data_IF_965834895841
#
_entry.id   IF_965834895841
#
_cell.length_a   1.000
_cell.length_b   1.000
_cell.length_c   1.000
_cell.angle_alpha   90.00
_cell.angle_beta   90.00
_cell.angle_gamma   90.00
#
_symmetry.space_group_name_H-M   'P 1'
#
loop_
_entity.id
_entity.type
_entity.pdbx_description
1 polymer ?
#
# COMPACT_ATOMS: atom_id res chain seq x y z
N UNK A 1 22.88 19.12 16.60
CA UNK A 1 23.47 18.46 15.13
C UNK A 1 21.85 17.46 14.92
N UNK A 2 21.14 17.80 15.95
CA UNK A 2 20.13 16.27 16.67
C UNK A 2 19.01 15.92 16.25
N UNK A 3 18.39 17.66 16.30
CA UNK A 3 17.00 17.95 14.98
C UNK A 3 17.17 17.60 13.91
N UNK A 4 18.69 18.00 13.59
CA UNK A 4 18.66 17.59 11.46
C UNK A 4 18.58 16.12 11.50
N UNK A 5 19.41 15.22 12.06
CA UNK A 5 19.73 13.99 12.32
C UNK A 5 18.07 13.32 12.75
N UNK A 6 17.27 13.52 13.84
CA UNK A 6 16.32 13.08 13.52
C UNK A 6 14.92 13.55 13.09
N UNK A 7 15.41 14.81 12.14
CA UNK A 7 14.30 14.80 10.93
C UNK A 7 14.81 14.39 9.87
N UNK A 8 15.78 13.60 9.35
CA UNK A 8 16.42 12.29 8.41
C UNK A 8 15.33 11.02 9.00
N UNK A 9 15.68 10.82 9.66
CA UNK A 9 15.28 9.29 10.52
C UNK A 9 13.81 9.53 10.04
N UNK A 10 13.15 10.92 10.34
CA UNK A 10 11.34 10.48 10.18
C UNK A 10 11.03 10.64 9.15
N UNK A 11 11.45 11.68 7.97
CA UNK A 11 11.59 11.12 6.92
C UNK A 11 11.53 10.16 6.09
N UNK A 12 12.85 9.75 6.12
CA UNK A 12 13.18 8.06 5.89
C UNK A 12 12.19 7.28 6.29
N UNK A 13 11.45 7.47 7.13
CA UNK A 13 10.47 6.64 7.77
C UNK A 13 9.49 6.61 6.89
N UNK A 14 8.73 8.26 6.78
CA UNK A 14 7.36 8.46 5.83
C UNK A 14 8.18 8.30 4.61
N UNK A 15 8.83 8.35 3.75
CA UNK A 15 9.31 8.13 2.95
C UNK A 15 9.22 6.59 2.29
N UNK A 16 9.70 6.50 3.29
CA UNK A 16 9.31 4.92 3.04
C UNK A 16 7.88 4.41 2.83
N UNK A 17 7.16 4.84 3.59
CA UNK A 17 5.85 4.55 3.77
C UNK A 17 5.32 4.79 2.72
N UNK A 18 5.62 5.94 1.85
CA UNK A 18 4.81 6.84 0.58
C UNK A 18 5.67 5.89 -0.47
N UNK A 19 6.65 5.80 -0.44
CA UNK A 19 7.23 4.27 -1.58
C UNK A 19 6.78 3.45 -1.95
N UNK A 20 6.22 2.55 -0.56
CA UNK A 20 5.48 1.22 -0.69
C UNK A 20 3.89 2.06 -1.00
N UNK A 21 3.56 3.16 -0.59
CA UNK A 21 2.31 2.92 -0.60
C UNK A 21 1.78 3.44 -2.35
N UNK A 22 3.15 4.25 -3.09
CA UNK A 22 3.00 4.62 -4.65
C UNK A 22 3.28 3.54 -5.36
N UNK A 23 4.00 2.92 -5.18
CA UNK A 23 4.64 1.74 -6.07
C UNK A 23 3.07 1.07 -6.89
N UNK A 24 2.24 0.80 -6.29
CA UNK A 24 1.23 0.21 -6.77
C UNK A 24 0.35 0.80 -7.74
N UNK A 25 0.48 2.29 -7.31
CA UNK A 25 -0.37 3.51 -8.54
C UNK A 25 0.68 3.69 -9.15
N UNK A 26 2.02 3.81 -9.06
CA UNK A 26 2.75 3.70 -10.41
C UNK A 26 2.49 2.87 -11.72
N UNK A 27 2.77 1.25 -11.19
CA UNK A 27 2.82 0.07 -11.55
C UNK A 27 1.21 0.30 -12.41
N UNK A 28 0.36 0.52 -11.95
CA UNK A 28 -1.00 0.83 -12.49
C UNK A 28 -1.61 1.49 -13.52
N UNK A 29 -1.01 3.18 -13.41
CA UNK A 29 -1.14 4.00 -14.46
C UNK A 29 0.19 3.95 -15.27
N UNK A 30 1.12 3.30 -15.23
CA UNK A 30 2.17 2.68 -15.85
C UNK A 30 1.84 1.17 -17.00
N UNK A 31 1.13 0.84 -16.36
CA UNK A 31 0.42 -0.33 -17.24
C UNK A 31 -0.68 -0.23 -17.74
N UNK A 32 -2.18 -0.12 -16.99
CA UNK A 32 -3.70 -0.19 -17.36
C UNK A 32 -3.69 1.61 -17.99
N UNK A 33 -2.73 1.86 -17.36
CA UNK A 33 -3.40 3.38 -17.11
C UNK A 33 -4.45 3.65 -16.54
N UNK A 34 -4.99 3.12 -15.21
CA UNK A 34 -5.77 3.07 -14.37
C UNK A 34 -5.00 3.75 -12.98
N UNK A 35 -5.65 4.95 -13.45
CA UNK A 35 -5.90 5.66 -11.92
C UNK A 35 -6.51 5.15 -10.84
N UNK A 36 -6.26 4.36 -9.95
CA UNK A 36 -6.84 3.73 -8.93
C UNK A 36 -6.63 4.87 -7.52
N UNK A 37 -7.97 5.63 -7.28
CA UNK A 37 -8.47 6.64 -6.44
C UNK A 37 -8.96 6.25 -5.30
N UNK A 38 -8.97 4.75 -5.11
CA UNK A 38 -9.71 3.98 -4.18
C UNK A 38 -7.93 3.15 -3.34
N UNK A 39 -6.90 3.56 -3.72
CA UNK A 39 -5.65 2.98 -3.28
C UNK A 39 -5.40 2.99 -1.61
N UNK A 40 -5.90 4.47 -1.00
CA UNK A 40 -5.59 4.67 0.29
C UNK A 40 -6.82 3.74 1.04
N UNK A 41 -7.79 3.78 0.34
CA UNK A 41 -8.74 2.69 1.45
C UNK A 41 -8.06 1.21 1.19
N UNK A 42 -7.15 0.66 0.62
CA UNK A 42 -6.08 -0.58 0.64
C UNK A 42 -5.43 -0.40 1.98
N UNK A 43 -4.63 0.64 1.80
CA UNK A 43 -3.48 1.17 2.71
C UNK A 43 -4.42 0.62 3.96
N UNK A 44 -5.51 1.57 4.13
CA UNK A 44 -6.52 1.40 5.48
C UNK A 44 -7.26 0.20 6.21
N UNK A 45 -7.41 -1.02 4.75
CA UNK A 45 -7.40 -1.96 4.87
C UNK A 45 -6.38 -2.74 5.76
N UNK A 46 -5.14 -2.74 5.31
CA UNK A 46 -4.13 -3.27 5.81
C UNK A 46 -3.92 -2.45 7.04
N UNK A 47 -3.99 -1.65 7.53
CA UNK A 47 -3.80 -0.92 8.68
C UNK A 47 -4.58 -0.97 9.82
N UNK A 48 -5.98 -1.33 9.77
CA UNK A 48 -7.15 -1.34 10.57
C UNK A 48 -7.41 -3.31 10.55
N UNK A 49 -6.73 -4.26 9.55
CA UNK A 49 -6.50 -5.43 9.87
C UNK A 49 -5.51 -5.56 10.95
N UNK A 50 -3.91 -4.82 11.25
CA UNK A 50 -3.24 -5.06 12.22
C UNK A 50 -3.87 -4.34 13.12
N UNK A 51 -5.05 -3.42 12.84
CA UNK A 51 -5.59 -2.87 14.31
C UNK A 51 -6.42 -3.96 14.86
N UNK A 52 -6.82 -4.22 14.60
CA UNK A 52 -8.23 -5.46 14.71
C UNK A 52 -7.08 -6.57 15.50
N UNK A 53 -6.32 -7.65 14.78
CA UNK A 53 -5.78 -8.27 15.49
C UNK A 53 -5.13 -8.33 16.36
N UNK A 54 -4.39 -7.08 16.63
CA UNK A 54 -3.64 -6.66 18.24
C UNK A 54 -4.48 -6.12 18.90
N UNK A 55 -5.49 -5.22 18.47
CA UNK A 55 -6.45 -4.43 19.84
C UNK A 55 -7.61 -5.61 20.21
N UNK A 56 -8.25 -6.38 19.18
CA UNK A 56 -9.77 -7.31 19.51
C UNK A 56 -8.57 -8.90 19.97
N UNK A 57 -8.14 -9.19 18.69
CA UNK A 57 -7.93 -10.71 19.26
C UNK A 57 -6.37 -10.83 20.04
N UNK A 58 -6.27 -9.28 20.60
CA UNK A 58 -5.13 -9.24 21.76
C UNK A 58 -3.71 -10.68 20.73
N UNK A 59 -3.66 -10.46 19.98
CA UNK A 59 -2.65 -11.04 19.05
C UNK A 59 -0.92 -10.38 19.23
N UNK A 60 0.39 -10.56 19.05
CA UNK A 60 1.36 -10.60 18.97
C UNK A 60 1.02 -9.72 17.45
N UNK A 61 1.88 -8.26 16.91
CA UNK A 61 2.45 -8.26 16.21
C UNK A 61 2.72 -8.76 14.98
N UNK A 62 3.84 -9.92 15.32
CA UNK A 62 4.15 -10.96 14.34
C UNK A 62 2.94 -11.78 13.48
N UNK A 63 2.03 -11.27 14.09
CA UNK A 63 0.99 -12.24 13.54
C UNK A 63 -0.39 -11.32 12.57
N UNK A 64 -0.11 -10.13 13.10
CA UNK A 64 -0.90 -8.45 12.60
C UNK A 64 -0.37 -8.36 11.13
N UNK A 65 1.42 -8.94 10.88
CA UNK A 65 1.72 -8.55 9.54
C UNK A 65 1.12 -9.38 8.65
N UNK A 66 0.97 -10.76 8.46
CA UNK A 66 0.13 -11.61 7.81
C UNK A 66 -0.76 -11.43 7.61
N UNK A 67 -1.60 -11.04 8.56
CA UNK A 67 -3.05 -10.77 8.43
C UNK A 67 -3.36 -9.78 7.87
N UNK A 68 -2.52 -8.75 7.86
CA UNK A 68 -2.70 -7.19 7.28
C UNK A 68 -2.19 -7.50 5.50
N UNK A 69 -1.03 -8.15 5.28
CA UNK A 69 -0.63 -9.21 3.75
C UNK A 69 -2.15 -9.53 3.00
N UNK A 70 -2.48 -10.44 4.14
CA UNK A 70 -3.85 -11.38 3.33
C UNK A 70 -4.67 -10.23 3.19
N UNK A 71 -5.10 -9.34 3.99
CA UNK A 71 -6.36 -8.69 3.77
C UNK A 71 -5.84 -7.54 2.89
N UNK A 72 -4.70 -6.95 2.35
CA UNK A 72 -3.97 -5.81 0.74
C UNK A 72 -4.99 -7.38 -0.05
N UNK A 73 -4.07 -8.54 0.04
CA UNK A 73 -4.20 -9.34 -1.03
C UNK A 73 -6.15 -9.40 -1.11
N UNK A 74 -7.13 -9.98 -0.50
CA UNK A 74 -8.18 -10.49 -0.32
C UNK A 74 -8.99 -8.61 -0.86
N UNK A 75 -8.85 -7.78 -0.41
CA UNK A 75 -8.44 -6.72 -1.21
C UNK A 75 -8.49 -6.30 -2.90
N UNK A 76 -7.25 -6.18 -3.10
CA UNK A 76 -6.87 -6.54 -4.30
C UNK A 76 -7.58 -6.99 -5.45
N UNK A 77 -7.77 -8.59 -4.88
CA UNK A 77 -8.27 -9.49 -6.01
C UNK A 77 -9.67 -9.18 -6.07
N UNK A 78 -10.73 -9.07 -4.83
CA UNK A 78 -12.25 -8.64 -4.77
C UNK A 78 -12.18 -6.93 -5.72
N UNK A 79 -11.17 -5.90 -5.79
CA UNK A 79 -11.35 -5.33 -7.01
C UNK A 79 -11.13 -5.26 -8.38
N UNK A 80 -10.12 -6.56 -8.55
CA UNK A 80 -10.21 -7.07 -9.74
C UNK A 80 -11.42 -7.60 -9.89
N UNK A 81 -11.89 -8.46 -9.51
CA UNK A 81 -12.98 -9.53 -10.30
C UNK A 81 -14.26 -8.79 -10.04
N UNK A 82 -14.64 -8.02 -9.05
CA UNK A 82 -15.99 -7.34 -9.01
C UNK A 82 -15.83 -5.63 -9.64
N UNK A 83 -14.39 -5.24 -10.02
CA UNK A 83 -14.51 -3.71 -11.11
C UNK A 83 -14.05 -4.12 -12.53
N UNK A 84 -12.50 -4.15 -12.18
CA UNK A 84 -11.52 -4.15 -12.77
C UNK A 84 -11.73 -5.33 -13.99
N UNK A 85 -12.02 -6.16 -14.43
CA UNK A 85 -12.57 -7.30 -15.15
C UNK A 85 -13.48 -7.10 -15.94
N UNK A 86 -14.83 -6.88 -15.33
CA UNK A 86 -16.12 -5.86 -16.07
C UNK A 86 -15.48 -4.47 -16.42
N UNK A 87 -14.70 -3.73 -16.52
CA UNK A 87 -14.74 -2.49 -16.90
C UNK A 87 -13.91 -2.61 -17.78
N UNK A 88 -12.22 -3.27 -17.75
CA UNK A 88 -11.24 -2.77 -18.17
C UNK A 88 -11.26 -3.34 -20.37
N UNK A 89 -12.93 -3.44 -21.00
CA UNK A 89 -12.96 -4.00 -22.41
C UNK A 89 -13.65 -2.60 -22.02
N UNK A 90 -14.15 -1.97 -21.74
CA UNK A 90 -14.74 -0.94 -22.29
C UNK A 90 -14.25 0.28 -22.85
N UNK A 91 -14.48 1.30 -23.75
CA UNK A 91 -13.97 1.83 -24.36
C UNK A 91 -13.78 3.11 -24.03
N UNK A 92 -14.48 3.83 -22.53
CA UNK A 92 -14.01 4.38 -21.67
C UNK A 92 -13.34 4.02 -20.25
N UNK A 93 -12.63 3.22 -20.30
CA UNK A 93 -12.39 2.43 -19.29
C UNK A 93 -11.24 3.62 -18.36
N UNK A 94 -10.70 4.03 -18.81
CA UNK A 94 -9.49 5.17 -18.00
C UNK A 94 -10.19 6.28 -17.48
N UNK A 95 -11.77 6.79 -17.77
CA UNK A 95 -12.71 7.60 -16.91
C UNK A 95 -13.45 6.72 -16.13
N UNK A 96 -13.86 5.50 -16.49
CA UNK A 96 -15.17 5.00 -15.84
C UNK A 96 -14.12 4.31 -14.53
N UNK A 97 -12.93 3.77 -14.53
CA UNK A 97 -11.97 3.20 -13.79
C UNK A 97 -12.21 4.44 -12.25
N UNK A 98 -12.03 5.60 -12.97
CA UNK A 98 -11.76 6.85 -11.82
C UNK A 98 -13.06 6.97 -11.08
N UNK A 99 -14.02 7.01 -12.04
CA UNK A 99 -15.41 7.31 -11.11
C UNK A 99 -15.79 6.16 -10.19
N UNK A 100 -15.57 5.11 -10.90
CA UNK A 100 -15.99 3.64 -10.05
C UNK A 100 -14.87 4.08 -8.94
N UNK A 101 -13.50 3.89 -8.84
CA UNK A 101 -12.29 3.88 -7.63
C UNK A 101 -12.79 5.19 -6.66
N UNK A 102 -13.70 6.20 -6.89
CA UNK A 102 -13.95 7.23 -6.36
C UNK A 102 -14.99 6.58 -5.25
N UNK A 103 -15.80 6.28 -5.57
CA UNK A 103 -17.06 5.99 -5.52
C UNK A 103 -16.61 4.52 -4.29
N UNK A 104 -16.00 3.61 -4.69
CA UNK A 104 -15.43 2.18 -3.44
C UNK A 104 -14.71 3.89 -2.71
N UNK A 105 -13.89 4.31 -2.83
CA UNK A 105 -13.08 5.36 -2.03
C UNK A 105 -14.17 5.55 -0.57
N UNK A 106 -15.23 6.69 -1.44
CA UNK A 106 -15.60 6.96 -0.36
C UNK A 106 -16.74 5.91 0.55
N UNK A 107 -17.01 4.70 -0.11
CA UNK A 107 -18.03 3.41 0.45
C UNK A 107 -16.50 2.76 1.71
N UNK A 108 -15.41 2.97 1.17
CA UNK A 108 -14.40 1.90 1.66
C UNK A 108 -14.26 3.02 3.43
N UNK A 109 -13.80 4.32 3.04
CA UNK A 109 -14.25 5.03 4.26
C UNK A 109 -15.55 5.06 5.07
N UNK A 110 -16.68 5.05 4.08
CA UNK A 110 -17.92 4.99 5.33
C UNK A 110 -17.78 3.38 6.14
N UNK A 111 -17.39 2.51 5.09
CA UNK A 111 -17.52 1.69 5.85
C UNK A 111 -16.49 1.13 7.09
N UNK A 112 -15.37 2.03 7.08
CA UNK A 112 -14.25 2.29 8.66
C UNK A 112 -14.73 3.09 9.28
N UNK A 113 -15.45 4.30 9.14
CA UNK A 113 -15.92 5.22 9.84
C UNK A 113 -17.12 4.51 10.79
N UNK A 114 -17.87 3.81 10.47
CA UNK A 114 -18.89 2.97 10.95
C UNK A 114 -18.23 2.01 11.59
N UNK A 115 -16.89 1.09 11.47
CA UNK A 115 -16.94 0.20 12.24
C UNK A 115 -15.99 0.41 13.45
N UNK A 116 -14.69 1.28 12.83
CA UNK A 116 -13.88 1.96 13.50
C UNK A 116 -14.17 3.08 14.34
N UNK A 117 -14.89 3.82 14.14
CA UNK A 117 -15.25 5.04 14.57
C UNK A 117 -13.88 6.59 13.57
N UNK A 118 -15.23 7.23 14.02
CA UNK A 118 -14.87 8.75 13.58
C UNK A 118 -13.14 9.04 14.18
N UNK A 119 -12.71 8.75 14.97
CA UNK A 119 -11.25 9.09 15.73
C UNK A 119 -10.16 8.38 14.84
N UNK A 120 -9.18 8.76 14.92
CA UNK A 120 -7.76 8.94 14.19
C UNK A 120 -7.29 7.57 15.18
N UNK A 121 -7.49 6.38 14.90
CA UNK A 121 -6.71 4.85 15.64
C UNK A 121 -5.33 5.30 15.69
N UNK A 122 -4.66 5.42 16.83
CA UNK A 122 -3.26 4.73 16.56
C UNK A 122 -2.72 3.55 16.12
N UNK A 123 -1.44 3.59 15.74
CA UNK A 123 -0.58 2.02 14.94
C UNK A 123 -0.83 1.70 16.78
N UNK A 124 -1.77 0.20 16.77
CA UNK A 124 -1.24 -1.10 17.54
C UNK A 124 0.04 -0.82 18.09
N UNK A 125 1.01 -1.10 17.32
CA UNK A 125 2.31 -1.69 17.40
C UNK A 125 3.59 -0.86 17.56
N UNK A 126 4.34 -0.71 19.01
CA UNK A 126 5.51 0.22 19.07
C UNK A 126 6.63 -0.98 19.17
N UNK A 127 7.96 -0.55 19.20
CA UNK A 127 8.99 -1.25 19.00
C UNK A 127 9.88 -0.30 19.63
N UNK A 128 9.55 -0.61 21.38
CA UNK A 128 10.74 0.41 22.47
C UNK A 128 11.97 -0.09 22.01
N UNK A 129 12.78 1.56 21.90
CA UNK A 129 14.32 1.57 22.26
C UNK A 129 14.83 1.73 20.39
N UNK A 130 16.25 2.06 20.34
CA UNK A 130 16.79 2.32 19.04
C UNK A 130 18.20 2.91 19.27
N UNK A 131 18.53 2.64 18.15
CA UNK A 131 20.43 2.68 17.88
C UNK A 131 20.50 4.05 18.48
N UNK A 132 21.47 4.38 19.26
CA UNK A 132 21.84 6.22 19.50
C UNK A 132 23.14 6.48 18.60
N UNK A 133 22.75 7.55 17.53
CA UNK A 133 23.57 7.96 17.12
C UNK A 133 24.24 8.99 17.37
N UNK A 134 25.29 9.45 17.48
CA UNK A 134 25.25 11.04 18.76
C UNK A 134 24.25 11.02 19.66
N UNK A 135 23.70 12.33 19.42
CA UNK A 135 22.56 12.65 19.83
C UNK A 135 21.18 12.40 19.63
N UNK A 136 21.20 11.50 18.42
CA UNK A 136 19.88 11.35 17.80
C UNK A 136 19.76 10.22 18.18
N UNK A 137 18.24 9.87 18.31
CA UNK A 137 17.92 7.83 18.25
C UNK A 137 17.24 8.16 17.30
N UNK A 138 17.66 6.66 16.90
CA UNK A 138 17.20 5.88 15.12
C UNK A 138 16.45 4.75 15.63
N UNK A 139 14.93 4.90 15.87
CA UNK A 139 13.88 4.02 16.63
C UNK A 139 14.28 2.75 15.41
N UNK A 140 13.68 1.27 16.39
CA UNK A 140 13.82 0.27 15.83
C UNK A 140 12.93 -0.04 15.09
N UNK A 141 11.91 0.51 15.15
CA UNK A 141 10.58 0.67 14.25
C UNK A 141 11.02 1.25 12.80
N UNK A 142 11.64 2.36 12.96
CA UNK A 142 12.06 3.30 11.60
C UNK A 142 13.25 2.07 10.50
N UNK A 143 13.83 1.17 11.53
CA UNK A 143 14.92 0.33 10.80
C UNK A 143 13.84 -0.69 9.79
N UNK A 144 13.16 -1.55 10.65
CA UNK A 144 11.89 -2.53 10.14
C UNK A 144 11.47 -1.90 8.99
N UNK A 145 10.73 -0.55 9.29
CA UNK A 145 9.81 0.14 7.82
C UNK A 145 10.61 0.34 6.76
N UNK A 146 12.13 0.70 6.89
CA UNK A 146 12.94 1.07 5.74
C UNK A 146 13.25 -0.23 5.23
N UNK A 147 13.74 -0.98 5.88
CA UNK A 147 14.26 -2.58 5.37
C UNK A 147 13.11 -3.36 4.90
N UNK A 148 12.02 -3.04 5.38
CA UNK A 148 10.30 -3.83 4.75
C UNK A 148 9.91 -3.32 3.02
N UNK A 149 9.71 -1.82 3.52
CA UNK A 149 9.86 -1.32 1.83
C UNK A 149 11.29 -1.50 0.87
N UNK A 150 12.10 -1.62 1.05
CA UNK A 150 13.37 -1.94 0.50
C UNK A 150 13.21 -3.40 -0.59
N UNK A 151 13.07 -4.17 0.81
CA UNK A 151 12.97 -5.52 0.69
C UNK A 151 10.95 -5.37 -0.25
N UNK A 152 10.17 -4.94 0.07
CA UNK A 152 8.88 -5.12 -0.93
C UNK A 152 9.61 -4.06 -2.40
N UNK A 153 10.14 -3.00 -2.59
CA UNK A 153 10.66 -2.31 -3.74
C UNK A 153 11.38 -3.56 -4.49
N UNK A 154 12.48 -4.23 -3.68
CA UNK A 154 13.20 -5.32 -5.02
C UNK A 154 12.65 -6.38 -5.58
N UNK A 155 11.36 -6.90 -4.21
CA UNK A 155 10.78 -8.03 -4.69
C UNK A 155 9.34 -7.72 -6.18
N UNK A 156 9.04 -6.30 -6.14
CA UNK A 156 8.56 -5.82 -6.71
C UNK A 156 9.44 -5.82 -8.36
N UNK A 157 10.26 -5.05 -8.27
CA UNK A 157 11.83 -4.96 -9.12
C UNK A 157 11.84 -6.30 -9.94
N UNK A 158 12.09 -7.24 -9.06
CA UNK A 158 12.87 -8.45 -9.49
C UNK A 158 11.55 -9.47 -10.41
N UNK A 159 10.07 -8.91 -9.43
CA UNK A 159 9.10 -9.81 -10.81
C UNK A 159 8.37 -8.69 -11.76
N UNK A 160 8.85 -7.43 -12.04
CA UNK A 160 8.80 -6.97 -13.13
C UNK A 160 10.02 -7.45 -13.85
N UNK A 161 10.77 -7.44 -13.85
CA UNK A 161 12.44 -7.65 -14.56
C UNK A 161 12.82 -8.47 -14.81
N UNK A 162 12.64 -9.81 -14.33
CA UNK A 162 13.13 -11.39 -14.24
C UNK A 162 11.74 -12.48 -14.78
N UNK A 163 10.37 -11.85 -14.26
CA UNK A 163 9.10 -12.94 -14.28
C UNK A 163 8.50 -12.82 -15.36
N UNK A 164 8.34 -14.02 -16.10
CA UNK A 164 7.23 -14.42 -16.69
C UNK A 164 6.06 -12.76 -17.02
N UNK A 165 5.77 -12.90 -15.72
CA UNK A 165 4.45 -12.03 -15.79
C UNK A 165 4.95 -10.64 -15.99
N UNK A 166 6.13 -10.34 -15.03
CA UNK A 166 6.60 -8.72 -15.53
C UNK A 166 6.87 -8.66 -17.10
N UNK A 167 7.43 -9.23 -17.76
CA UNK A 167 7.41 -9.59 -19.29
C UNK A 167 5.80 -8.94 -19.85
N UNK A 168 4.68 -10.10 -19.52
CA UNK A 168 3.38 -9.88 -19.77
C UNK A 168 3.41 -8.39 -19.36
N UNK A 169 3.39 -7.83 -18.47
CA UNK A 169 3.17 -6.57 -17.78
C UNK A 169 3.26 -5.66 -18.72
N UNK A 170 5.10 -5.62 -18.76
CA UNK A 170 5.80 -4.83 -19.83
C UNK A 170 5.27 -4.52 -21.50
N UNK A 171 4.78 -6.05 -21.73
CA UNK A 171 4.69 -5.97 -22.94
C UNK A 171 3.51 -5.43 -23.29
N UNK A 172 2.24 -5.76 -22.25
CA UNK A 172 0.97 -4.79 -22.35
C UNK A 172 0.74 -3.46 -22.63
N UNK A 173 2.01 -3.12 -21.44
CA UNK A 173 2.48 -1.41 -21.37
C UNK A 173 2.61 -0.94 -22.94
N UNK A 174 3.69 -1.54 -23.10
CA UNK A 174 4.48 -1.29 -24.61
C UNK A 174 2.86 -0.85 -26.07
N UNK A 175 1.94 -1.80 -25.94
CA UNK A 175 1.28 -2.50 -26.76
C UNK A 175 0.02 -1.43 -27.03
N UNK A 176 0.07 -0.20 -26.66
CA UNK A 176 -1.25 0.41 -26.33
C UNK A 176 -1.74 1.52 -27.34
N UNK A 177 -0.75 1.68 -28.63
CA UNK A 177 -1.34 2.52 -29.62
C UNK A 177 -1.49 1.29 -30.75
N UNK A 178 -1.57 0.19 -30.50
CA UNK A 178 -1.51 -0.54 -31.96
C UNK A 178 -3.08 -1.05 -32.23
N UNK A 179 -3.98 -0.82 -31.19
CA UNK A 179 -5.73 -1.26 -31.68
C UNK A 179 -6.24 0.80 -31.37
N UNK A 180 -6.12 1.51 -31.96
CA UNK A 180 -7.05 2.82 -32.59
C UNK A 180 -6.51 2.89 -34.38
#
# INVERSE_FOLDING_TARGET
MDIFLQVIFSSLTVGSIYAVGTIALSLLLGTLSMLNLAHGTFIAAGGYSAYWTMKVMGAHWIFALPISVVAGVISGYLMYHLVVRWLYDRPDFEIDIIIVTVAIAALGENIFLNVAGPEARRQPFHIDGGFHIADAVLPYQTILTVAIALVLLIIVALILGKTKTGMVIRAVSQQRDASK
#
